data_IF_855221838404
#
_entry.id   IF_855221838404
#
_cell.length_a   1.000
_cell.length_b   1.000
_cell.length_c   1.000
_cell.angle_alpha   90.00
_cell.angle_beta   90.00
_cell.angle_gamma   90.00
#
_symmetry.space_group_name_H-M   'P 1'
#
loop_
_entity.id
_entity.type
_entity.pdbx_description
1 polymer ?
#
# COMPACT_ATOMS: atom_id res chain seq x y z
N UNK A 1 11.88 8.72 1.81
CA UNK A 1 10.28 9.25 2.21
C UNK A 1 10.09 8.59 4.02
N UNK A 2 9.13 9.15 4.59
CA UNK A 2 8.54 8.66 5.67
C UNK A 2 7.33 7.13 5.48
N UNK A 3 7.21 6.41 6.10
CA UNK A 3 6.08 5.36 5.83
C UNK A 3 5.43 5.67 7.56
N UNK A 4 4.22 5.53 7.44
CA UNK A 4 3.77 5.57 8.65
C UNK A 4 2.28 4.44 8.49
N UNK A 5 1.99 3.79 9.50
CA UNK A 5 0.40 2.52 9.66
C UNK A 5 0.20 2.81 10.72
N UNK A 6 -0.74 2.13 10.76
CA UNK A 6 -1.16 1.57 12.55
C UNK A 6 -0.99 -0.08 12.78
N UNK A 7 -0.56 -0.40 13.76
CA UNK A 7 -0.09 -1.69 13.50
C UNK A 7 -0.95 -3.01 13.51
N UNK A 8 -2.39 -2.29 14.41
CA UNK A 8 -3.30 -3.34 13.94
C UNK A 8 -3.60 -3.22 12.77
N UNK A 9 -3.89 -2.47 12.06
CA UNK A 9 -4.11 -2.39 10.46
C UNK A 9 -3.21 -3.76 10.00
N UNK A 10 -1.87 -3.32 10.28
CA UNK A 10 -0.82 -4.12 9.65
C UNK A 10 -1.16 -5.67 9.97
N UNK A 11 -1.38 -5.74 11.28
CA UNK A 11 -1.76 -7.32 11.71
C UNK A 11 -2.95 -7.70 10.95
N UNK A 12 -3.96 -7.36 11.15
CA UNK A 12 -5.27 -7.81 9.97
C UNK A 12 -4.88 -7.51 8.88
N UNK A 13 -3.72 -6.79 8.11
CA UNK A 13 -3.44 -7.38 6.65
C UNK A 13 -3.02 -8.29 6.38
N UNK A 14 -1.71 -8.39 7.18
CA UNK A 14 -1.08 -9.87 7.39
C UNK A 14 -2.01 -10.90 7.42
N UNK A 15 -2.75 -11.19 8.30
CA UNK A 15 -3.81 -12.41 8.15
C UNK A 15 -4.72 -12.30 6.71
N UNK A 16 -5.28 -11.27 6.58
CA UNK A 16 -6.33 -11.13 5.10
C UNK A 16 -5.15 -11.27 3.85
N UNK A 17 -4.50 -10.83 3.79
CA UNK A 17 -4.02 -10.83 2.39
C UNK A 17 -2.20 -11.44 2.68
N UNK A 18 -1.63 -11.78 3.67
CA UNK A 18 -0.23 -12.40 4.24
C UNK A 18 0.96 -11.39 3.52
N UNK A 19 0.59 -9.98 3.54
CA UNK A 19 1.38 -8.97 3.57
C UNK A 19 1.64 -8.29 4.46
N UNK A 20 2.83 -8.17 4.89
CA UNK A 20 3.59 -6.98 5.80
C UNK A 20 3.27 -5.55 5.30
N UNK A 21 2.91 -4.13 5.62
CA UNK A 21 3.28 -2.96 5.13
C UNK A 21 4.93 -2.86 5.12
N UNK A 22 5.57 -3.46 6.00
CA UNK A 22 7.12 -3.25 5.50
C UNK A 22 7.40 -3.88 3.87
N UNK A 23 6.46 -4.90 3.63
CA UNK A 23 7.55 -5.32 2.59
C UNK A 23 6.90 -4.58 1.20
N UNK A 24 5.87 -3.99 1.48
CA UNK A 24 5.15 -3.22 -0.12
C UNK A 24 6.20 -2.05 0.21
N UNK A 25 7.46 -1.60 0.85
CA UNK A 25 8.32 -0.37 0.65
C UNK A 25 8.95 -0.63 -0.64
N UNK A 26 9.47 -1.76 -0.67
CA UNK A 26 10.15 -2.55 -2.42
C UNK A 26 9.44 -2.02 -3.26
N UNK A 27 8.04 -2.04 -3.34
CA UNK A 27 7.37 -1.94 -4.33
C UNK A 27 7.64 0.21 -4.96
N UNK A 28 7.83 0.70 -3.72
CA UNK A 28 8.40 2.32 -4.12
C UNK A 28 9.68 2.47 -4.99
N UNK A 29 10.10 1.11 -5.16
CA UNK A 29 11.65 1.65 -5.63
C UNK A 29 11.78 1.11 -7.11
N UNK A 30 10.20 0.57 -7.51
CA UNK A 30 10.23 0.44 -8.93
C UNK A 30 9.29 1.46 -9.46
N UNK A 31 8.68 1.17 -10.81
CA UNK A 31 7.47 2.33 -11.45
C UNK A 31 6.21 2.10 -10.32
N UNK A 32 5.39 2.78 -9.99
CA UNK A 32 4.00 2.92 -8.99
C UNK A 32 3.76 3.42 -9.93
N UNK A 33 2.08 3.08 -10.67
CA UNK A 33 1.30 3.98 -11.06
C UNK A 33 0.15 4.57 -9.74
N UNK A 34 0.14 5.98 -9.70
CA UNK A 34 -0.36 6.09 -8.51
C UNK A 34 -2.00 7.39 -9.28
N UNK A 35 -3.16 7.13 -8.36
CA UNK A 35 -4.30 7.68 -8.63
C UNK A 35 -5.19 8.04 -7.88
N UNK A 36 -5.58 8.71 -7.70
CA UNK A 36 -6.94 9.98 -6.53
C UNK A 36 -7.75 8.84 -6.79
N UNK A 37 -8.28 8.12 -5.89
CA UNK A 37 -9.48 7.29 -4.52
C UNK A 37 -10.11 8.55 -4.61
N UNK A 38 -11.48 8.74 -5.72
CA UNK A 38 -12.18 9.42 -5.85
C UNK A 38 -13.75 8.83 -5.83
N UNK A 39 -13.64 7.36 -5.51
CA UNK A 39 -15.16 6.42 -5.48
C UNK A 39 -15.64 6.51 -4.70
N UNK A 40 -15.57 7.53 -3.70
CA UNK A 40 -16.30 7.50 -1.88
C UNK A 40 -16.09 9.02 -1.44
N UNK A 41 -16.83 9.89 -0.96
CA UNK A 41 -16.51 10.80 0.46
C UNK A 41 -15.64 10.53 1.27
N UNK A 42 -14.75 9.73 1.35
CA UNK A 42 -13.61 9.67 2.61
C UNK A 42 -13.88 10.76 3.65
N UNK A 43 -13.78 12.23 3.68
CA UNK A 43 -13.37 13.37 4.21
C UNK A 43 -12.41 13.85 4.48
N UNK A 44 -11.32 12.83 3.43
CA UNK A 44 -9.93 13.43 3.33
C UNK A 44 -9.26 12.60 1.69
N UNK A 45 -8.69 13.31 1.49
CA UNK A 45 -7.35 12.73 0.01
C UNK A 45 -7.30 10.94 0.12
N UNK A 46 -7.58 10.47 -0.52
CA UNK A 46 -7.14 8.81 -0.51
C UNK A 46 -6.64 8.32 -1.95
N UNK A 47 -5.13 7.98 -1.87
CA UNK A 47 -4.39 7.84 -3.21
C UNK A 47 -4.40 5.96 -3.15
N UNK A 48 -4.65 5.51 -4.73
CA UNK A 48 -4.14 4.08 -4.67
C UNK A 48 -2.81 4.00 -5.91
N UNK A 49 -1.96 3.22 -4.74
CA UNK A 49 -0.87 2.95 -5.40
C UNK A 49 -0.59 1.42 -6.30
N UNK A 50 -0.51 1.45 -7.70
CA UNK A 50 -0.09 0.02 -8.16
C UNK A 50 1.38 -0.51 -8.33
N UNK A 51 1.80 -1.13 -7.64
CA UNK A 51 3.53 -1.12 -8.39
C UNK A 51 3.87 -3.07 -7.67
N UNK A 52 5.30 -2.99 -8.29
CA UNK A 52 5.36 -4.53 -7.93
C UNK A 52 6.37 -4.73 -7.01
N UNK A 53 5.84 -5.66 -6.25
CA UNK A 53 6.03 -6.37 -4.69
C UNK A 53 7.35 -7.09 -5.11
N UNK A 54 7.25 -8.08 -5.54
CA UNK A 54 8.39 -9.35 -6.07
C UNK A 54 8.80 -9.86 -7.75
N UNK A 55 9.99 -9.74 -7.73
CA UNK A 55 9.86 -10.24 -9.32
C UNK A 55 9.29 -11.74 -9.25
N UNK A 56 8.54 -12.36 -9.78
CA UNK A 56 8.10 -13.26 -10.23
C UNK A 56 8.69 -13.19 -11.73
N UNK A 57 9.80 -14.38 -12.22
CA UNK A 57 10.30 -14.87 -13.79
C UNK A 57 9.30 -15.15 -14.03
#
# INVERSE_FOLDING_TARGET
MRFEWDEHKNRLNIRDHRIDFRDVLQAFRGPVLIDLDDRENYGEDRWVGIGILRNIP
#
